data_IF_307597697473
#
_entry.id   IF_307597697473
#
_cell.length_a   1.000
_cell.length_b   1.000
_cell.length_c   1.000
_cell.angle_alpha   90.00
_cell.angle_beta   90.00
_cell.angle_gamma   90.00
#
_symmetry.space_group_name_H-M   'P 1'
#
loop_
_entity.id
_entity.type
_entity.pdbx_description
1 polymer ?
#
# COMPACT_ATOMS: atom_id res chain seq x y z
N UNK A 1 13.15 11.53 -3.87
CA UNK A 1 12.06 11.72 -3.66
C UNK A 1 10.63 11.29 -4.23
N UNK A 2 9.84 10.54 -4.27
CA UNK A 2 8.57 10.27 -5.74
C UNK A 2 7.68 11.73 -5.29
N UNK A 3 7.06 12.44 -6.20
CA UNK A 3 5.75 12.67 -5.84
C UNK A 3 4.85 12.62 -5.51
N UNK A 4 4.51 11.04 -5.44
CA UNK A 4 3.45 10.04 -5.24
C UNK A 4 3.38 10.07 -4.06
N UNK A 5 4.87 10.13 -3.12
CA UNK A 5 4.69 10.07 -1.62
C UNK A 5 3.78 11.37 -0.98
N UNK A 6 3.81 12.40 -1.86
CA UNK A 6 2.66 13.43 -1.04
C UNK A 6 1.08 13.32 -1.35
N UNK A 7 0.92 12.71 -2.16
CA UNK A 7 -0.42 12.35 -2.51
C UNK A 7 -1.08 11.97 -1.55
N UNK A 8 -2.22 12.78 -0.86
CA UNK A 8 -2.99 12.21 -0.26
C UNK A 8 -3.84 11.01 -0.55
N UNK A 9 -5.32 10.11 0.80
CA UNK A 9 -5.73 9.46 0.12
C UNK A 9 -6.43 9.67 -1.04
N UNK A 10 -7.41 10.67 -0.69
CA UNK A 10 -8.45 11.01 -1.76
C UNK A 10 -7.83 11.73 -2.87
N UNK A 11 -6.75 11.52 -3.28
CA UNK A 11 -6.49 12.17 -4.78
C UNK A 11 -6.22 9.93 -5.22
N UNK A 12 -5.71 9.39 -4.43
CA UNK A 12 -6.16 7.75 -5.15
C UNK A 12 -7.44 7.24 -5.23
N UNK A 13 -8.23 7.13 -4.24
CA UNK A 13 -9.54 7.15 -3.95
C UNK A 13 -10.75 7.70 -4.97
N UNK A 14 -10.09 9.13 -5.95
CA UNK A 14 -10.84 10.33 -6.54
C UNK A 14 -10.29 9.17 -8.23
N UNK A 15 -9.26 9.07 -8.28
CA UNK A 15 -8.38 8.35 -9.52
C UNK A 15 -8.72 6.99 -9.76
N UNK A 16 -9.15 6.41 -8.90
CA UNK A 16 -9.69 4.95 -9.03
C UNK A 16 -10.87 5.02 -9.21
N UNK A 17 -11.66 5.66 -8.66
CA UNK A 17 -13.34 6.40 -9.01
C UNK A 17 -13.09 6.73 -10.71
N UNK A 18 -12.30 8.00 -11.19
CA UNK A 18 -12.66 8.38 -12.35
C UNK A 18 -11.80 7.03 -13.34
N UNK A 19 -11.42 6.05 -12.96
CA UNK A 19 -10.83 4.91 -14.14
C UNK A 19 -12.11 4.26 -14.02
N UNK A 20 -12.76 3.73 -13.11
CA UNK A 20 -13.64 2.84 -12.88
C UNK A 20 -15.05 3.09 -13.82
N UNK A 21 -15.32 4.73 -13.35
CA UNK A 21 -15.74 5.37 -14.19
C UNK A 21 -16.02 5.40 -15.89
N UNK A 22 -14.51 5.44 -16.17
CA UNK A 22 -13.98 5.04 -17.59
C UNK A 22 -14.32 3.60 -18.32
N UNK A 23 -14.02 2.55 -17.12
CA UNK A 23 -13.85 1.29 -17.75
C UNK A 23 -16.04 1.17 -17.63
N UNK A 24 -16.31 1.30 -17.05
CA UNK A 24 -17.93 1.09 -16.89
C UNK A 24 -18.61 2.36 -18.16
N UNK A 25 -18.04 3.08 -18.57
CA UNK A 25 -18.30 3.67 -19.93
C UNK A 25 -18.04 3.06 -20.82
N UNK A 26 -16.77 2.69 -21.19
CA UNK A 26 -16.14 1.65 -22.51
C UNK A 26 -17.11 0.74 -22.49
N UNK A 27 -17.61 0.04 -21.17
CA UNK A 27 -18.21 -1.40 -21.80
C UNK A 27 -19.82 -1.02 -21.79
N UNK A 28 -20.50 0.27 -21.42
CA UNK A 28 -21.43 0.44 -22.16
C UNK A 28 -21.58 0.60 -23.53
N UNK A 29 -20.65 1.25 -23.95
CA UNK A 29 -20.26 1.78 -25.70
C UNK A 29 -20.01 0.76 -26.57
N UNK A 30 -19.26 -0.24 -25.92
CA UNK A 30 -18.72 -1.09 -26.75
C UNK A 30 -19.22 -2.83 -26.72
N UNK A 31 -19.16 -2.63 -25.32
CA UNK A 31 -19.91 -3.97 -24.77
C UNK A 31 -18.93 -4.93 -24.40
N UNK A 32 -17.56 -4.60 -23.97
CA UNK A 32 -16.77 -5.29 -23.15
C UNK A 32 -15.88 -4.00 -22.45
N UNK A 33 -14.98 -4.68 -21.63
CA UNK A 33 -13.92 -3.95 -20.94
C UNK A 33 -13.15 -3.49 -21.68
N UNK A 34 -12.21 -2.59 -21.58
CA UNK A 34 -11.22 -1.85 -22.29
C UNK A 34 -9.66 -2.95 -22.20
N UNK A 35 -9.33 -3.04 -23.37
CA UNK A 35 -7.68 -3.84 -23.27
C UNK A 35 -6.89 -2.92 -22.34
N UNK A 36 -5.69 -3.57 -21.93
CA UNK A 36 -4.70 -2.46 -21.64
C UNK A 36 -4.01 -1.29 -22.15
N UNK A 37 -3.96 -1.73 -23.64
CA UNK A 37 -3.72 -0.78 -25.00
C UNK A 37 -4.84 0.21 -24.92
N UNK A 38 -6.05 -0.01 -25.26
CA UNK A 38 -6.96 0.92 -25.16
C UNK A 38 -7.52 1.76 -23.94
N UNK A 39 -6.84 1.54 -22.76
CA UNK A 39 -7.32 2.24 -21.91
C UNK A 39 -6.16 3.22 -21.65
N UNK A 40 -4.70 2.88 -21.31
CA UNK A 40 -3.59 3.36 -21.58
C UNK A 40 -3.77 4.90 -23.23
N UNK A 41 -4.46 4.71 -24.01
CA UNK A 41 -4.70 5.19 -25.12
C UNK A 41 -5.52 6.64 -24.46
N UNK A 42 -6.56 5.77 -23.86
CA UNK A 42 -7.98 6.76 -23.22
C UNK A 42 -7.11 7.74 -22.26
N UNK A 43 -6.17 7.01 -21.31
CA UNK A 43 -5.55 7.58 -20.35
C UNK A 43 -4.43 9.13 -20.81
N UNK A 44 -4.29 8.41 -22.33
CA UNK A 44 -3.30 9.68 -23.09
C UNK A 44 -4.35 10.71 -23.60
N UNK A 45 -5.09 10.28 -24.27
CA UNK A 45 -5.92 11.53 -24.80
C UNK A 45 -6.37 12.64 -23.64
N UNK A 46 -6.77 12.01 -22.49
CA UNK A 46 -7.33 12.40 -21.31
C UNK A 46 -6.60 13.37 -20.63
N UNK A 47 -4.92 12.75 -20.66
CA UNK A 47 -3.63 13.87 -19.73
C UNK A 47 -3.26 14.60 -21.07
N UNK A 48 -3.90 14.92 -22.46
CA UNK A 48 -3.46 15.31 -23.59
C UNK A 48 -4.62 16.96 -23.62
N UNK A 49 -5.79 16.58 -22.54
CA UNK A 49 -6.70 17.68 -22.85
C UNK A 49 -6.48 18.44 -21.91
N UNK A 50 -5.58 18.49 -20.95
CA UNK A 50 -5.26 19.41 -19.65
C UNK A 50 -4.63 20.37 -20.94
N UNK A 51 -4.82 21.85 -20.02
CA UNK A 51 -4.06 22.95 -20.26
C UNK A 51 -2.31 23.16 -19.60
N UNK A 52 -1.60 23.29 -20.30
CA UNK A 52 -0.08 22.86 -20.23
C UNK A 52 0.42 23.61 -18.80
N UNK A 53 -0.58 24.13 -18.23
CA UNK A 53 -0.15 24.61 -16.84
C UNK A 53 -0.06 23.71 -15.65
N UNK A 54 -0.91 22.39 -15.97
CA UNK A 54 -0.66 21.05 -14.88
C UNK A 54 0.45 20.28 -15.43
N UNK A 55 1.24 20.64 -16.21
CA UNK A 55 1.81 20.08 -16.91
C UNK A 55 3.24 20.73 -17.27
N UNK A 56 3.55 21.68 -16.23
CA UNK A 56 4.69 22.76 -16.44
C UNK A 56 5.89 22.03 -17.17
N UNK A 57 6.44 22.15 -17.86
CA UNK A 57 7.57 22.02 -18.48
C UNK A 57 7.71 20.88 -19.39
N UNK A 58 6.66 19.90 -19.59
CA UNK A 58 6.14 18.56 -20.19
C UNK A 58 5.21 18.93 -21.39
N UNK A 59 5.41 19.26 -23.12
CA UNK A 59 4.40 19.39 -23.70
C UNK A 59 3.46 18.52 -24.03
N UNK A 60 2.29 18.60 -23.80
CA UNK A 60 0.74 17.93 -23.91
C UNK A 60 1.12 16.57 -24.97
N UNK A 61 0.98 16.95 -26.02
CA UNK A 61 1.56 16.06 -27.00
C UNK A 61 2.81 14.84 -27.11
N UNK A 62 3.48 15.20 -26.09
CA UNK A 62 4.66 14.41 -25.63
C UNK A 62 4.42 12.99 -24.63
N UNK A 63 3.32 13.21 -24.34
CA UNK A 63 2.87 12.34 -23.12
C UNK A 63 2.46 10.73 -23.66
N UNK A 64 3.07 9.91 -23.31
CA UNK A 64 3.11 8.35 -23.63
C UNK A 64 3.01 7.58 -22.20
N UNK A 65 1.61 6.94 -22.52
CA UNK A 65 1.00 5.72 -21.09
C UNK A 65 1.46 4.39 -21.83
N UNK A 66 2.48 3.71 -21.42
CA UNK A 66 3.00 2.33 -21.52
C UNK A 66 2.16 1.52 -19.84
N UNK A 67 1.27 0.49 -20.72
CA UNK A 67 1.30 -0.36 -19.37
C UNK A 67 1.47 -1.86 -19.49
N UNK A 68 2.26 -2.36 -18.82
CA UNK A 68 2.64 -3.70 -18.63
C UNK A 68 1.82 -4.54 -17.94
N UNK A 69 0.96 -5.65 -18.41
CA UNK A 69 0.31 -6.17 -18.01
C UNK A 69 1.27 -7.54 -17.25
N UNK A 70 1.51 -7.32 -15.82
CA UNK A 70 2.16 -8.36 -14.76
C UNK A 70 1.34 -9.65 -14.66
N UNK A 71 1.80 -10.92 -15.26
CA UNK A 71 1.00 -11.83 -14.57
C UNK A 71 1.61 -12.08 -13.01
N UNK A 72 0.98 -12.54 -12.30
CA UNK A 72 1.43 -12.62 -10.88
C UNK A 72 1.89 -14.26 -10.96
N UNK A 73 3.58 -13.82 -10.41
CA UNK A 73 3.90 -15.39 -10.54
C UNK A 73 4.20 -15.88 -9.26
N UNK A 74 3.90 -14.86 -8.25
CA UNK A 74 3.48 -15.51 -7.03
C UNK A 74 2.44 -15.29 -6.40
N UNK A 75 1.57 -16.24 -5.49
CA UNK A 75 0.31 -16.12 -4.75
C UNK A 75 0.73 -16.20 -3.14
N UNK A 76 0.79 -14.95 -2.04
CA UNK A 76 0.86 -15.23 -1.24
C UNK A 76 -0.03 -16.02 -0.60
N UNK A 77 0.50 -16.48 0.36
CA UNK A 77 -0.59 -17.42 1.43
C UNK A 77 -0.21 -16.93 3.22
N UNK A 78 -1.50 -17.14 3.96
CA UNK A 78 -1.17 -16.64 5.37
C UNK A 78 -0.08 -17.23 6.07
N UNK A 79 0.63 -16.01 6.80
CA UNK A 79 2.25 -16.36 7.10
C UNK A 79 3.31 -16.49 6.33
N UNK A 80 2.93 -16.21 4.86
CA UNK A 80 4.35 -16.04 4.34
C UNK A 80 5.13 -15.07 5.04
N UNK A 81 6.52 -15.12 5.13
CA UNK A 81 7.18 -13.73 5.23
C UNK A 81 8.04 -13.30 4.39
N UNK A 82 8.22 -12.28 3.48
CA UNK A 82 8.50 -11.62 3.21
C UNK A 82 9.72 -11.12 3.32
N UNK A 83 10.53 -10.76 2.45
CA UNK A 83 11.91 -10.08 2.58
C UNK A 83 11.92 -8.72 1.71
N UNK A 84 12.24 -7.75 2.04
CA UNK A 84 11.97 -6.19 1.58
C UNK A 84 12.78 -5.81 1.42
N UNK A 85 13.97 -5.54 -0.02
CA UNK A 85 14.83 -4.49 0.20
C UNK A 85 14.80 -3.11 0.94
N UNK A 86 16.12 -2.88 1.53
CA UNK A 86 16.22 -1.72 2.07
C UNK A 86 17.36 -0.91 1.94
N UNK A 87 17.75 -1.08 1.01
CA UNK A 87 19.32 -0.64 0.68
C UNK A 87 19.95 -1.78 -0.48
N UNK A 88 21.15 -1.51 -0.34
CA UNK A 88 22.04 -2.52 -1.31
C UNK A 88 22.20 -3.30 -0.72
N UNK A 89 22.39 -3.73 0.44
CA UNK A 89 22.84 -5.17 1.16
C UNK A 89 21.46 -5.64 2.41
N UNK A 90 20.79 -4.97 2.10
CA UNK A 90 19.98 -5.45 3.39
C UNK A 90 18.46 -5.62 3.09
N UNK A 91 17.61 -6.05 4.30
CA UNK A 91 16.08 -6.74 3.96
C UNK A 91 15.50 -6.53 5.18
N UNK A 92 14.53 -5.96 5.26
CA UNK A 92 13.59 -6.20 6.33
C UNK A 92 12.60 -7.57 5.87
N UNK A 93 12.26 -8.06 7.01
CA UNK A 93 11.35 -8.86 7.33
C UNK A 93 9.77 -8.04 7.06
N UNK A 94 8.93 -8.69 6.30
CA UNK A 94 7.32 -8.58 6.61
C UNK A 94 6.58 -9.70 6.66
N UNK A 95 5.53 -9.90 7.52
CA UNK A 95 4.52 -11.56 7.63
C UNK A 95 3.12 -11.15 6.45
N UNK A 96 2.79 -11.49 5.66
CA UNK A 96 1.34 -11.65 5.18
C UNK A 96 0.69 -12.42 6.05
N UNK A 97 0.05 -11.22 6.68
CA UNK A 97 -1.19 -11.98 7.58
C UNK A 97 -2.82 -12.39 6.89
N UNK A 98 -3.27 -11.66 5.98
CA UNK A 98 -4.45 -11.64 5.24
C UNK A 98 -4.27 -11.16 4.10
N UNK A 99 -5.51 -11.37 3.65
CA UNK A 99 -6.14 -10.45 2.40
C UNK A 99 -7.45 -9.39 3.06
N UNK A 100 -7.58 -8.27 3.27
CA UNK A 100 -8.50 -7.43 3.96
C UNK A 100 -9.12 -6.41 2.60
N UNK A 101 -9.93 -7.25 2.45
CA UNK A 101 -11.21 -6.52 1.17
C UNK A 101 -10.83 -5.42 0.98
N UNK A 102 -11.30 -4.47 1.08
CA UNK A 102 -11.13 -2.92 0.23
C UNK A 102 -9.62 -2.39 0.85
N UNK A 103 -9.11 -3.16 1.86
CA UNK A 103 -7.97 -1.89 2.45
C UNK A 103 -6.33 -2.58 1.47
N UNK A 104 -6.52 -3.70 0.67
CA UNK A 104 -5.51 -4.37 0.05
C UNK A 104 -4.75 -5.60 1.10
N UNK A 105 -3.90 -5.63 1.04
CA UNK A 105 -3.55 -7.08 2.06
C UNK A 105 -3.00 -6.66 3.04
N UNK A 106 -2.90 -6.66 4.33
CA UNK A 106 -2.24 -6.86 5.63
C UNK A 106 -0.74 -7.56 5.96
N UNK A 107 0.24 -6.80 6.81
CA UNK A 107 1.11 -7.47 6.61
C UNK A 107 1.93 -7.00 8.03
N UNK A 108 2.50 -7.80 8.93
CA UNK A 108 2.80 -7.72 10.13
C UNK A 108 4.50 -7.10 9.96
N UNK A 109 5.04 -5.78 10.79
CA UNK A 109 6.07 -5.50 10.81
C UNK A 109 7.32 -6.15 11.52
N UNK A 110 8.23 -6.38 11.40
CA UNK A 110 9.30 -6.83 12.10
C UNK A 110 10.70 -5.84 12.11
N UNK A 111 11.26 -5.72 13.37
CA UNK A 111 12.20 -4.53 13.60
C UNK A 111 13.54 -4.93 13.04
N UNK A 112 14.16 -3.95 12.72
CA UNK A 112 15.29 -4.09 12.12
C UNK A 112 15.89 -4.83 10.34
N UNK A 113 16.79 -4.83 10.08
CA UNK A 113 17.28 -5.01 8.66
C UNK A 113 18.50 -6.38 8.77
N UNK A 114 18.55 -7.27 7.92
CA UNK A 114 19.39 -8.23 7.71
C UNK A 114 20.22 -8.40 6.58
N UNK A 115 21.52 -8.64 6.86
CA UNK A 115 22.04 -8.97 5.33
C UNK A 115 21.60 -10.03 4.46
N UNK A 116 21.71 -9.70 2.90
CA UNK A 116 20.93 -10.30 2.11
C UNK A 116 21.69 -12.22 2.32
N UNK A 117 20.66 -12.82 2.44
CA UNK A 117 20.85 -13.93 1.72
C UNK A 117 20.95 -15.23 2.64
N UNK A 118 22.21 -15.32 3.29
CA UNK A 118 22.80 -16.40 4.23
C UNK A 118 22.79 -16.46 5.76
N UNK A 119 21.22 -15.54 6.23
CA UNK A 119 21.00 -15.30 7.57
C UNK A 119 19.19 -15.97 7.72
N UNK A 120 18.17 -15.83 6.90
CA UNK A 120 17.20 -15.67 6.86
C UNK A 120 16.44 -17.45 7.47
N UNK A 121 17.00 -18.70 7.42
CA UNK A 121 16.48 -20.00 7.36
C UNK A 121 16.73 -19.87 9.02
N UNK A 122 17.75 -19.10 9.81
CA UNK A 122 17.70 -19.31 11.43
C UNK A 122 16.98 -18.08 12.18
N UNK A 123 16.69 -16.92 10.96
CA UNK A 123 16.27 -15.75 11.46
C UNK A 123 14.90 -15.79 12.55
N UNK A 124 15.07 -15.41 14.11
CA UNK A 124 14.17 -14.87 14.38
C UNK A 124 13.71 -13.84 15.22
N UNK A 125 12.54 -13.06 14.93
CA UNK A 125 11.83 -11.75 15.30
C UNK A 125 12.64 -11.38 16.64
N UNK A 126 13.36 -10.23 17.03
CA UNK A 126 13.64 -9.71 18.09
C UNK A 126 13.07 -8.72 18.94
N UNK A 127 11.80 -8.17 17.56
CA UNK A 127 11.03 -7.20 17.81
C UNK A 127 9.97 -7.17 16.65
N UNK A 128 8.95 -6.62 17.38
CA UNK A 128 7.65 -6.62 16.11
C UNK A 128 6.73 -5.12 15.96
N UNK A 129 6.08 -4.66 15.08
CA UNK A 129 4.98 -4.30 15.58
C UNK A 129 3.61 -4.70 15.41
N UNK A 130 3.18 -4.90 16.43
CA UNK A 130 1.95 -5.50 16.54
C UNK A 130 0.57 -5.29 15.92
N UNK A 131 0.64 -3.74 15.41
CA UNK A 131 -0.63 -3.26 14.45
C UNK A 131 0.13 -3.20 13.26
N UNK A 132 -0.46 -4.58 12.10
CA UNK A 132 -0.37 -4.41 10.73
C UNK A 132 -0.52 -3.23 10.15
N UNK A 133 0.15 -3.51 8.87
CA UNK A 133 0.56 -1.95 7.96
C UNK A 133 -0.48 -2.82 6.94
N UNK A 134 -1.25 -2.23 5.81
CA UNK A 134 -1.73 -2.27 5.09
C UNK A 134 -1.12 -2.27 3.01
N UNK A 135 -1.00 -3.27 2.65
CA UNK A 135 -0.11 -2.59 1.11
C UNK A 135 -0.39 -3.72 0.22
N UNK A 136 -0.41 -3.32 -1.30
CA UNK A 136 -0.46 -4.21 -2.73
C UNK A 136 0.54 -5.03 -2.38
N UNK A 137 0.18 -6.24 -3.28
CA UNK A 137 1.46 -7.37 -3.67
C UNK A 137 1.97 -7.39 -4.68
N UNK A 138 2.05 -6.27 -5.52
CA UNK A 138 2.82 -6.07 -6.79
C UNK A 138 4.29 -5.96 -6.80
N UNK A 139 4.73 -5.67 -5.94
CA UNK A 139 6.23 -6.04 -5.94
C UNK A 139 6.61 -7.20 -5.49
N UNK A 140 5.62 -8.32 -4.57
CA UNK A 140 5.67 -9.46 -4.42
C UNK A 140 5.59 -10.39 -5.91
N UNK A 141 4.62 -9.92 -6.50
CA UNK A 141 4.25 -10.37 -7.94
C UNK A 141 5.28 -10.53 -8.79
N UNK A 142 5.74 -9.32 -9.06
CA UNK A 142 6.96 -8.75 -9.74
C UNK A 142 8.40 -9.48 -9.63
N UNK A 143 8.36 -10.38 -8.68
CA UNK A 143 9.63 -10.33 -7.48
C UNK A 143 10.95 -10.13 -6.76
N UNK A 144 10.19 -8.82 -6.64
CA UNK A 144 11.45 -7.76 -6.14
C UNK A 144 11.14 -7.68 -4.89
N UNK A 145 10.04 -8.12 -4.52
CA UNK A 145 9.91 -8.71 -3.05
C UNK A 145 9.68 -10.25 -2.54
N UNK A 146 10.79 -10.81 -1.99
CA UNK A 146 10.93 -12.27 -2.37
C UNK A 146 9.92 -13.04 -0.88
N UNK A 147 9.31 -13.89 -0.93
CA UNK A 147 8.54 -15.03 -0.02
C UNK A 147 9.93 -15.75 0.16
N UNK A 148 10.29 -15.72 1.44
CA UNK A 148 11.33 -16.66 2.23
C UNK A 148 10.58 -18.08 3.32
N UNK A 149 9.78 -17.87 3.64
CA UNK A 149 9.62 -18.93 4.38
C UNK A 149 7.70 -18.55 4.70
N UNK A 150 7.43 -19.74 4.83
CA UNK A 150 5.74 -19.23 5.72
C UNK A 150 5.86 -20.15 7.18
N UNK A 151 5.24 -19.21 8.06
CA UNK A 151 5.32 -19.22 9.88
C UNK A 151 3.99 -18.74 9.90
N UNK A 152 3.33 -19.49 9.97
CA UNK A 152 1.66 -18.68 10.09
C UNK A 152 2.06 -19.13 11.98
N UNK A 153 2.63 -19.69 12.83
CA UNK A 153 3.00 -19.81 13.85
C UNK A 153 3.21 -17.84 14.56
N UNK A 154 4.01 -17.01 13.22
CA UNK A 154 3.88 -15.90 13.64
C UNK A 154 2.79 -14.71 13.70
N UNK A 155 1.32 -15.52 12.70
CA UNK A 155 0.70 -14.35 12.95
C UNK A 155 -0.42 -14.11 14.00
N UNK A 156 -0.46 -15.01 14.92
CA UNK A 156 -1.15 -14.45 15.93
C UNK A 156 0.02 -13.52 16.90
N UNK A 157 1.29 -13.19 17.13
CA UNK A 157 1.87 -12.22 17.29
C UNK A 157 1.03 -10.89 16.95
N UNK A 158 0.30 -10.66 16.31
CA UNK A 158 -0.04 -9.20 15.68
C UNK A 158 -1.56 -9.10 15.71
N UNK A 159 -2.01 -8.00 16.18
CA UNK A 159 -3.51 -7.57 16.74
C UNK A 159 -4.09 -7.87 14.95
N UNK A 160 -5.58 -8.14 15.28
CA UNK A 160 -6.44 -8.14 14.22
C UNK A 160 -5.99 -6.80 13.68
N UNK A 161 -6.38 -7.32 11.88
CA UNK A 161 -6.42 -6.14 11.16
C UNK A 161 -7.08 -4.98 11.54
N UNK A 162 -6.63 -3.70 11.73
CA UNK A 162 -7.25 -2.32 11.64
C UNK A 162 -7.01 -1.34 10.87
N UNK A 163 -7.22 -0.57 10.04
CA UNK A 163 -6.56 0.74 9.68
C UNK A 163 -7.45 1.56 10.80
N UNK A 164 -6.01 2.75 10.88
CA UNK A 164 -5.97 3.80 12.34
C UNK A 164 -6.21 5.40 11.44
N UNK A 165 -6.76 5.29 11.28
CA UNK A 165 -7.12 7.32 11.22
C UNK A 165 -6.56 7.91 12.12
N UNK A 166 -5.85 9.13 12.31
CA UNK A 166 -5.56 10.11 13.34
C UNK A 166 -6.45 11.16 12.67
N UNK A 167 -6.91 11.71 14.21
CA UNK A 167 -7.89 13.22 13.84
C UNK A 167 -7.60 14.45 13.13
N UNK A 168 -6.06 14.56 13.14
CA UNK A 168 -5.28 15.35 12.04
C UNK A 168 -5.88 15.56 10.75
N UNK A 169 -6.79 14.08 10.27
CA UNK A 169 -7.29 14.16 8.61
C UNK A 169 -8.65 14.06 8.78
N UNK A 170 -9.47 13.91 9.77
CA UNK A 170 -10.64 13.97 10.16
C UNK A 170 -11.33 14.76 9.12
N UNK A 171 -12.21 14.90 8.33
CA UNK A 171 -12.69 16.16 7.67
C UNK A 171 -13.87 16.88 7.82
N UNK A 172 -13.42 17.56 8.96
CA UNK A 172 -14.10 18.47 9.78
C UNK A 172 -15.64 18.31 10.46
N UNK A 173 -16.18 16.88 10.39
CA UNK A 173 -17.73 16.62 11.24
C UNK A 173 -16.68 15.83 12.28
N UNK A 174 -15.84 15.94 12.40
CA UNK A 174 -15.44 14.63 14.15
C UNK A 174 -15.70 13.47 13.88
N UNK A 175 -15.65 12.95 12.85
CA UNK A 175 -16.14 11.78 12.66
C UNK A 175 -15.12 10.70 13.19
N UNK A 176 -13.50 11.28 13.50
CA UNK A 176 -12.86 10.53 13.99
C UNK A 176 -12.64 10.66 15.08
N UNK A 177 -13.51 11.25 16.25
CA UNK A 177 -13.40 11.91 17.74
C UNK A 177 -12.15 12.39 17.40
N UNK A 178 -11.32 12.55 19.12
CA UNK A 178 -10.34 13.23 19.14
C UNK A 178 -8.99 12.88 19.84
N UNK A 179 -9.24 11.26 19.39
CA UNK A 179 -8.19 10.73 19.35
C UNK A 179 -7.83 9.20 18.11
N UNK A 180 -8.62 9.69 17.43
CA UNK A 180 -8.69 8.94 16.26
C UNK A 180 -9.48 7.84 16.22
N UNK A 181 -9.81 7.20 15.02
CA UNK A 181 -10.74 6.44 14.55
C UNK A 181 -9.96 4.66 14.26
N UNK A 182 -10.42 3.68 14.62
CA UNK A 182 -9.66 2.28 14.06
C UNK A 182 -11.33 1.78 13.09
N UNK A 183 -10.50 1.19 11.92
CA UNK A 183 -11.61 0.90 11.00
C UNK A 183 -11.46 -0.53 10.83
N UNK A 184 -12.37 -1.32 10.79
CA UNK A 184 -11.89 -2.69 10.66
C UNK A 184 -12.23 -3.06 8.90
N UNK A 185 -11.56 -4.46 8.64
CA UNK A 185 -11.62 -4.93 6.70
C UNK A 185 -13.30 -4.92 6.56
N UNK A 186 -14.12 -5.23 7.15
CA UNK A 186 -15.59 -5.43 7.20
C UNK A 186 -16.23 -3.90 7.22
N UNK A 187 -15.41 -2.62 7.26
CA UNK A 187 -15.89 -1.50 7.56
C UNK A 187 -16.35 -0.97 9.23
N UNK A 188 -16.13 -1.45 9.83
CA UNK A 188 -16.55 -1.33 11.39
C UNK A 188 -15.84 -0.04 11.79
N UNK A 189 -16.47 0.78 12.35
CA UNK A 189 -15.84 2.14 12.45
C UNK A 189 -15.79 1.66 14.09
N UNK A 190 -14.20 2.05 15.13
CA UNK A 190 -15.10 2.25 16.13
C UNK A 190 -13.48 3.93 16.85
N UNK A 191 -14.20 4.14 17.98
CA UNK A 191 -13.43 5.85 17.88
C UNK A 191 -11.82 4.96 19.28
N UNK A 192 -10.99 5.52 19.05
CA UNK A 192 -9.73 5.16 20.03
C UNK A 192 -9.65 5.77 21.16
N UNK A 193 -9.63 4.87 22.12
CA UNK A 193 -8.89 5.40 23.36
C UNK A 193 -7.57 6.59 23.15
N UNK A 194 -7.66 7.44 24.24
CA UNK A 194 -6.36 8.25 24.50
C UNK A 194 -5.17 7.26 24.78
N UNK A 195 -4.99 6.05 25.25
CA UNK A 195 -4.20 5.38 25.97
C UNK A 195 -4.01 4.51 24.46
N UNK A 196 -5.01 3.72 23.50
CA UNK A 196 -4.57 3.22 22.46
C UNK A 196 -4.33 4.33 21.30
N UNK A 197 -4.58 5.44 20.82
CA UNK A 197 -4.27 6.28 20.39
C UNK A 197 -2.57 6.65 20.41
N UNK A 198 -2.03 6.91 21.64
CA UNK A 198 -0.43 6.90 21.70
C UNK A 198 0.53 5.23 21.58
N UNK A 199 -0.03 4.48 21.73
CA UNK A 199 0.13 3.19 21.47
C UNK A 199 0.15 3.03 20.26
N UNK A 200 -0.67 3.51 18.93
CA UNK A 200 -0.70 2.93 17.22
C UNK A 200 -0.21 4.43 16.63
N UNK A 201 -0.30 5.74 17.17
CA UNK A 201 0.60 6.18 16.63
C UNK A 201 1.99 6.77 16.79
N UNK A 202 2.58 6.11 17.99
CA UNK A 202 3.62 5.73 18.15
C UNK A 202 4.46 5.03 17.25
N UNK A 203 3.68 4.07 16.75
CA UNK A 203 4.12 2.81 16.50
C UNK A 203 4.36 3.14 14.88
N UNK A 204 2.97 3.74 14.33
CA UNK A 204 3.14 4.21 13.12
C UNK A 204 3.24 5.92 12.67
N UNK A 205 4.14 6.31 11.93
CA UNK A 205 4.58 7.48 12.14
C UNK A 205 3.98 8.42 10.62
N UNK A 206 3.00 9.01 10.85
CA UNK A 206 2.66 9.83 9.44
C UNK A 206 1.59 9.35 8.88
N UNK A 207 0.81 7.75 8.92
CA UNK A 207 0.61 7.03 7.51
C UNK A 207 -0.57 6.85 8.74
N UNK A 208 -1.90 6.14 8.03
CA UNK A 208 -2.83 5.57 8.49
C UNK A 208 -2.99 3.77 8.56
N UNK A 209 -1.78 3.70 8.68
CA UNK A 209 -0.93 2.45 8.45
C UNK A 209 -1.49 1.98 7.04
N UNK A 210 -1.91 2.48 6.26
CA UNK A 210 -2.35 1.87 4.74
C UNK A 210 -1.55 2.43 4.00
N UNK A 211 -0.53 1.94 3.64
CA UNK A 211 0.27 2.23 2.15
C UNK A 211 0.00 1.76 0.47
N UNK A 212 -0.93 2.68 0.05
CA UNK A 212 -1.57 2.31 -1.19
C UNK A 212 -1.02 1.11 -2.10
N UNK A 213 1.01 1.70 -2.20
CA UNK A 213 1.41 1.00 -3.18
C UNK A 213 2.82 0.92 -2.46
N UNK A 214 3.21 -0.72 -3.15
CA UNK A 214 4.31 -1.69 -2.16
C UNK A 214 5.51 -0.34 -2.01
N UNK A 215 5.83 0.29 -3.19
CA UNK A 215 6.96 0.87 -3.10
C UNK A 215 7.14 2.30 -2.12
N UNK A 216 5.80 2.61 -1.72
CA UNK A 216 5.40 3.70 -0.39
C UNK A 216 5.99 3.08 0.99
N UNK A 217 5.44 1.50 0.73
CA UNK A 217 6.07 0.74 2.33
C UNK A 217 7.43 0.31 1.69
N UNK A 218 8.24 0.00 1.21
CA UNK A 218 9.51 0.07 0.57
C UNK A 218 10.33 0.95 1.10
N UNK A 219 10.00 2.29 0.92
CA UNK A 219 10.78 3.93 1.25
C UNK A 219 10.46 3.91 2.65
N UNK A 220 9.07 3.57 3.52
CA UNK A 220 9.35 3.81 4.70
C UNK A 220 10.43 2.66 5.38
N UNK A 221 9.93 1.31 4.90
CA UNK A 221 11.06 0.27 5.78
C UNK A 221 12.52 1.07 5.58
N UNK A 222 12.69 1.77 4.12
CA UNK A 222 14.55 1.69 3.77
C UNK A 222 14.95 2.86 4.66
N UNK A 223 13.80 4.23 4.98
CA UNK A 223 13.95 5.13 5.95
C UNK A 223 14.34 5.15 7.19
N UNK A 224 13.68 3.78 7.64
CA UNK A 224 13.38 3.65 9.00
C UNK A 224 15.01 2.27 9.37
N UNK A 225 15.54 2.15 8.30
CA UNK A 225 16.39 0.89 8.60
C UNK A 225 17.92 1.49 7.96
N UNK A 226 17.90 3.25 7.86
CA UNK A 226 19.25 3.90 7.44
C UNK A 226 19.79 4.87 9.05
#
# INVERSE_FOLDING_TARGET
MSIVNQLRDACFISASNGLKEVIVEFKREVGRKPTLAELCEILTWGARSFEDELLEGTPSFNITIEGRAVVPKQRLSEGDLVAVPVGRERVAMILYICQCGRFGKAFGLFDGSLPPWRSIQKWQPSGQWIHPVFCDDRLVKMGRWKVVANRPDLVKRFRAPEVYHHPKYDPGDGSYGRHGLAESPGGTVRKLSAAEAREVFADVPGMKGQFFIADALETFLTDRNE
#
